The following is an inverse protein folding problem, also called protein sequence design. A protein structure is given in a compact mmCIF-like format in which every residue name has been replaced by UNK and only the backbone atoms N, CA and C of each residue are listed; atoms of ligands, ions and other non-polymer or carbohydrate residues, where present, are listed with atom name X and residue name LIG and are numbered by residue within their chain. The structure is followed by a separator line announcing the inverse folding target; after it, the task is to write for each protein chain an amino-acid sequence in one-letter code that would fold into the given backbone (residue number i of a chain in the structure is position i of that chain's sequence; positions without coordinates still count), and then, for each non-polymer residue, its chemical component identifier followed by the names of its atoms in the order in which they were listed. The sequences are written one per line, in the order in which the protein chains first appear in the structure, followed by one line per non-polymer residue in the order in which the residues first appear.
data_IF_696929522052
#
_entry.id   IF_696929522052
#
_cell.length_a   1.000
_cell.length_b   1.000
_cell.length_c   1.000
_cell.angle_alpha   90.00
_cell.angle_beta   90.00
_cell.angle_gamma   90.00
#
_symmetry.space_group_name_H-M   'P 1'
#
loop_
_entity.id
_entity.type
_entity.pdbx_description
1 polymer ?
#
# COMPACT_ATOMS: atom_id res chain seq x y z
N UNK A 1 -0.01 -13.63 9.60
CA UNK A 1 -0.47 -14.84 10.35
C UNK A 1 -0.27 -16.19 10.13
N UNK A 2 0.67 -17.16 11.18
CA UNK A 2 1.43 -17.95 10.91
C UNK A 2 0.87 -19.28 9.80
N UNK A 3 1.53 -20.01 8.52
CA UNK A 3 0.89 -21.22 8.04
C UNK A 3 0.01 -22.23 9.09
N UNK A 4 0.65 -22.58 10.22
CA UNK A 4 -0.25 -23.05 10.86
C UNK A 4 -1.40 -22.23 11.72
N UNK A 5 -1.87 -21.60 11.71
CA UNK A 5 -3.26 -20.89 11.85
C UNK A 5 -4.55 -20.98 10.87
N UNK A 6 -4.09 -21.23 9.86
CA UNK A 6 -4.82 -21.12 8.54
C UNK A 6 -6.32 -22.19 8.88
N UNK A 7 -7.55 -21.29 8.20
CA UNK A 7 -8.61 -22.57 8.15
C UNK A 7 -8.45 -23.50 7.29
N UNK A 8 -9.37 -24.73 7.50
CA UNK A 8 -9.34 -25.28 6.23
C UNK A 8 -9.45 -25.02 4.98
N UNK A 9 -9.66 -24.08 4.65
CA UNK A 9 -10.20 -22.83 3.36
C UNK A 9 -9.00 -22.53 3.00
N UNK A 10 -8.45 -21.91 3.91
CA UNK A 10 -6.66 -21.15 4.04
C UNK A 10 -5.95 -22.02 3.41
N UNK A 11 -5.72 -23.22 4.26
CA UNK A 11 -4.62 -24.47 3.40
C UNK A 11 -4.93 -25.26 2.76
N UNK A 12 -6.24 -24.49 1.84
CA UNK A 12 -6.36 -25.66 0.57
C UNK A 12 -6.41 -24.97 -0.58
N UNK A 13 -6.76 -23.24 -0.25
CA UNK A 13 -6.12 -22.23 -1.28
C UNK A 13 -4.74 -22.11 -1.27
N UNK A 14 -4.12 -22.84 0.04
CA UNK A 14 -2.40 -22.48 -0.16
C UNK A 14 -1.42 -23.38 -0.93
N UNK A 15 -2.44 -24.94 -0.82
CA UNK A 15 -1.63 -26.07 -1.10
C UNK A 15 -2.58 -25.36 -3.05
N UNK A 16 -3.55 -25.07 -3.47
CA UNK A 16 -3.86 -25.07 -4.48
C UNK A 16 -2.73 -23.66 -5.55
N UNK A 17 -2.52 -23.01 -4.79
CA UNK A 17 -1.35 -21.99 -5.36
C UNK A 17 0.05 -22.57 -5.62
N UNK A 18 0.24 -23.45 -4.90
CA UNK A 18 1.26 -24.61 -4.82
C UNK A 18 1.62 -25.20 -5.81
N UNK A 19 0.15 -25.67 -6.18
CA UNK A 19 0.09 -26.93 -7.07
C UNK A 19 0.36 -25.88 -8.45
N UNK A 20 -0.47 -24.91 -8.24
CA UNK A 20 -0.37 -23.67 -9.84
C UNK A 20 0.94 -23.49 -10.64
N UNK A 21 1.53 -22.79 -9.74
CA UNK A 21 3.17 -22.62 -9.91
C UNK A 21 3.58 -23.93 -10.86
N UNK A 22 3.42 -25.56 -10.36
CA UNK A 22 3.78 -26.61 -10.77
C UNK A 22 3.04 -27.10 -12.14
N UNK A 23 1.96 -26.27 -12.26
CA UNK A 23 1.11 -26.97 -13.50
C UNK A 23 1.02 -25.79 -14.53
N UNK A 24 1.67 -24.23 -14.19
CA UNK A 24 1.52 -23.77 -15.27
C UNK A 24 3.00 -24.32 -16.41
N UNK A 25 4.32 -24.35 -16.26
CA UNK A 25 5.15 -25.33 -16.94
C UNK A 25 4.85 -26.30 -18.02
N UNK A 26 3.30 -26.73 -17.75
CA UNK A 26 3.06 -27.35 -18.48
C UNK A 26 2.36 -26.60 -19.64
N UNK A 27 3.08 -27.07 -21.44
CA UNK A 27 2.71 -26.58 -22.44
C UNK A 27 1.29 -26.60 -22.55
N UNK A 28 0.48 -27.82 -22.39
CA UNK A 28 -0.75 -27.71 -22.59
C UNK A 28 -1.90 -26.74 -21.99
N UNK A 29 -1.64 -25.74 -20.82
CA UNK A 29 -1.61 -25.01 -19.81
C UNK A 29 -1.53 -23.69 -20.13
N UNK A 30 -0.73 -23.57 -20.77
CA UNK A 30 -0.44 -21.82 -21.60
C UNK A 30 -1.94 -21.76 -22.23
N UNK A 31 -2.17 -22.52 -23.11
CA UNK A 31 -2.73 -22.15 -24.15
C UNK A 31 -4.94 -22.28 -23.32
N UNK A 32 -5.13 -22.91 -22.52
CA UNK A 32 -6.36 -22.80 -21.54
C UNK A 32 -6.05 -23.25 -20.30
N UNK A 33 -6.13 -21.76 -19.01
CA UNK A 33 -5.80 -21.42 -18.30
C UNK A 33 -6.88 -22.05 -16.91
N UNK A 34 -7.59 -23.31 -17.73
CA UNK A 34 -8.66 -24.08 -16.83
C UNK A 34 -8.47 -24.42 -15.20
N UNK A 35 -7.33 -25.03 -15.06
CA UNK A 35 -6.17 -25.00 -13.78
C UNK A 35 -6.35 -23.68 -12.48
N UNK A 36 -6.72 -22.84 -13.26
CA UNK A 36 -6.69 -21.67 -12.67
C UNK A 36 -8.18 -21.26 -11.54
N UNK A 37 -9.24 -21.98 -12.42
CA UNK A 37 -10.32 -21.83 -11.92
C UNK A 37 -11.09 -22.24 -10.70
N UNK A 38 -10.57 -23.67 -10.28
CA UNK A 38 -10.83 -24.13 -8.70
C UNK A 38 -9.93 -23.43 -7.57
N UNK A 39 -8.64 -22.77 -8.35
CA UNK A 39 -7.54 -21.84 -7.09
C UNK A 39 -8.63 -20.47 -7.08
N UNK A 40 -8.86 -19.66 -7.89
CA UNK A 40 -9.81 -18.43 -8.28
C UNK A 40 -10.86 -19.27 -6.77
N UNK A 41 -12.00 -19.90 -7.20
CA UNK A 41 -12.68 -20.23 -5.94
C UNK A 41 -12.38 -20.70 -4.66
N UNK A 42 -11.43 -21.12 -4.44
CA UNK A 42 -10.75 -21.21 -3.47
C UNK A 42 -10.34 -19.54 -2.62
N UNK A 43 -9.74 -18.70 -3.34
CA UNK A 43 -9.54 -17.70 -2.88
C UNK A 43 -10.51 -16.60 -3.02
N UNK A 44 -11.69 -16.67 -3.60
CA UNK A 44 -12.54 -16.20 -3.08
C UNK A 44 -13.56 -16.49 -1.86
N UNK A 45 -13.23 -17.68 -1.39
CA UNK A 45 -13.94 -18.59 -0.62
C UNK A 45 -13.23 -18.25 1.60
N UNK A 46 -11.57 -17.59 0.69
CA UNK A 46 -10.67 -17.75 1.77
C UNK A 46 -11.23 -16.33 2.11
N UNK A 47 -11.02 -14.99 0.79
CA UNK A 47 -11.06 -13.85 1.51
C UNK A 47 -12.30 -13.48 2.19
N UNK A 48 -13.94 -13.98 1.88
CA UNK A 48 -15.02 -14.05 2.45
C UNK A 48 -14.90 -14.57 4.41
N UNK A 49 -13.71 -14.99 4.09
CA UNK A 49 -13.64 -15.09 5.90
C UNK A 49 -12.97 -14.21 6.91
N UNK A 50 -11.99 -13.27 5.92
CA UNK A 50 -11.72 -11.86 6.36
C UNK A 50 -12.49 -10.72 5.65
N UNK A 51 -13.21 -10.89 5.09
CA UNK A 51 -13.94 -9.53 4.59
C UNK A 51 -14.96 -9.39 5.43
N UNK A 52 -14.86 -9.64 6.60
CA UNK A 52 -16.34 -9.20 7.31
C UNK A 52 -16.32 -7.98 8.16
N UNK A 53 -15.82 -6.98 8.28
CA UNK A 53 -15.82 -5.77 8.72
C UNK A 53 -17.02 -4.89 8.45
N UNK A 54 -17.73 -4.41 9.38
CA UNK A 54 -19.06 -3.56 8.78
C UNK A 54 -18.43 -2.15 9.55
N UNK A 55 -17.17 -2.05 10.41
CA UNK A 55 -17.12 -0.55 10.54
C UNK A 55 -16.87 0.58 9.27
N UNK A 56 -17.91 1.63 9.51
CA UNK A 56 -17.72 2.78 8.62
C UNK A 56 -16.63 3.69 8.16
N UNK A 57 -15.96 3.84 7.05
CA UNK A 57 -14.81 4.38 6.84
C UNK A 57 -14.72 6.05 7.15
N UNK A 58 -13.95 6.35 7.99
CA UNK A 58 -13.59 8.04 8.68
C UNK A 58 -13.32 8.59 7.35
N UNK A 59 -13.03 9.92 6.90
CA UNK A 59 -12.59 10.81 6.17
C UNK A 59 -11.43 11.65 6.63
N UNK A 60 -10.09 11.60 5.80
CA UNK A 60 -8.87 11.86 6.28
C UNK A 60 -9.49 13.47 6.84
N UNK A 61 -10.08 14.38 6.45
CA UNK A 61 -10.00 15.60 6.23
C UNK A 61 -11.16 15.91 7.32
N UNK A 62 -11.68 14.63 8.43
CA UNK A 62 -12.65 15.24 9.42
C UNK A 62 -11.53 15.05 10.61
N UNK A 63 -10.35 15.06 10.35
CA UNK A 63 -9.17 15.24 11.46
C UNK A 63 -8.81 16.62 11.17
N UNK A 64 -8.02 17.26 12.41
CA UNK A 64 -7.50 18.60 12.85
C UNK A 64 -5.78 18.27 12.15
N UNK A 65 -5.32 18.92 11.04
CA UNK A 65 -3.97 18.36 11.17
C UNK A 65 -3.76 19.87 9.61
N UNK A 66 -2.51 19.94 9.84
CA UNK A 66 -2.01 21.26 8.77
C UNK A 66 -0.62 20.18 8.00
N UNK A 67 -0.37 18.80 8.83
CA UNK A 67 0.58 17.68 7.65
C UNK A 67 0.28 16.77 7.90
N UNK A 68 -0.73 15.70 6.44
CA UNK A 68 -0.97 14.41 6.92
C UNK A 68 0.03 13.44 6.39
N UNK A 69 1.12 12.94 7.02
CA UNK A 69 1.57 11.67 6.87
C UNK A 69 1.07 10.74 6.49
N UNK A 70 1.24 9.92 5.52
CA UNK A 70 -0.09 9.14 4.52
C UNK A 70 1.83 7.80 4.41
N UNK A 71 1.49 6.46 4.58
CA UNK A 71 1.96 5.60 4.95
C UNK A 71 1.48 4.44 4.44
N UNK A 72 1.86 4.63 2.94
CA UNK A 72 1.57 3.36 1.64
C UNK A 72 1.19 1.68 2.19
N UNK A 73 0.10 1.10 2.15
CA UNK A 73 -0.42 -0.25 2.80
C UNK A 73 0.38 -0.76 4.09
N UNK A 74 0.75 0.37 4.95
CA UNK A 74 0.75 0.49 6.56
C UNK A 74 -0.40 -0.25 7.70
N UNK A 75 -0.14 -1.81 7.42
CA UNK A 75 -1.01 -1.77 8.66
C UNK A 75 -1.16 -1.17 9.92
N UNK A 76 -2.12 -1.37 10.73
CA UNK A 76 -1.65 -0.77 11.92
C UNK A 76 -1.17 -1.47 13.32
N UNK A 77 -1.14 -2.90 13.29
CA UNK A 77 -0.57 -3.60 14.40
C UNK A 77 0.96 -3.56 13.68
N UNK A 78 1.46 -3.47 12.66
CA UNK A 78 2.69 -3.39 12.50
C UNK A 78 3.38 -2.08 13.05
N UNK A 79 2.67 -0.73 12.38
CA UNK A 79 2.70 0.39 12.98
C UNK A 79 2.94 0.80 14.49
N UNK A 80 2.06 -0.01 14.99
CA UNK A 80 1.99 -0.30 16.26
C UNK A 80 2.93 -0.77 17.15
N UNK A 81 3.62 -1.94 16.49
CA UNK A 81 4.55 -2.74 16.85
C UNK A 81 5.86 -1.79 16.58
N UNK A 82 6.03 -1.10 16.15
CA UNK A 82 7.51 -0.21 15.70
C UNK A 82 7.65 0.96 16.50
N UNK A 83 6.50 1.43 16.42
CA UNK A 83 6.17 2.93 17.27
C UNK A 83 6.04 3.21 18.62
N UNK A 84 5.31 2.16 19.13
CA UNK A 84 4.07 1.79 20.36
C UNK A 84 2.96 2.34 20.44
N UNK A 85 2.08 2.52 21.46
CA UNK A 85 0.79 2.71 20.82
C UNK A 85 0.12 3.80 20.18
N UNK A 86 -0.52 3.53 19.13
CA UNK A 86 -1.07 4.59 18.35
C UNK A 86 -2.51 4.30 18.35
N UNK A 87 -3.43 5.02 17.99
CA UNK A 87 -5.07 5.33 17.77
C UNK A 87 -5.26 4.74 16.53
N UNK A 88 -6.09 4.11 15.98
CA UNK A 88 -6.44 3.72 14.47
C UNK A 88 -7.56 4.47 14.11
N UNK A 89 -8.14 4.21 12.47
CA UNK A 89 -8.88 5.19 11.83
C UNK A 89 -9.38 3.62 11.14
N UNK A 90 -10.63 3.95 10.45
CA UNK A 90 -11.07 3.38 9.44
C UNK A 90 -10.37 3.44 7.68
N UNK A 91 -9.86 3.31 7.07
CA UNK A 91 -9.67 3.64 5.63
C UNK A 91 -10.85 3.73 5.02
N UNK A 92 -11.26 4.54 3.95
CA UNK A 92 -12.21 4.14 2.76
C UNK A 92 -11.83 3.25 1.82
N UNK A 93 -10.51 2.59 1.78
CA UNK A 93 -10.56 1.45 0.93
C UNK A 93 -9.24 0.47 1.39
N UNK A 94 -9.33 -0.14 -0.01
CA UNK A 94 -8.22 -1.58 0.73
C UNK A 94 -6.69 -1.32 -0.35
N UNK A 95 -7.04 -0.39 -1.05
CA UNK A 95 -6.13 -0.12 -2.06
C UNK A 95 -6.01 1.59 -2.37
N UNK A 96 -4.46 2.10 -3.00
CA UNK A 96 -4.66 2.97 -3.06
C UNK A 96 -5.47 3.76 -4.17
N UNK A 97 -6.14 2.61 -5.49
CA UNK A 97 -6.84 3.37 -6.42
C UNK A 97 -8.33 3.86 -5.94
N UNK A 98 -8.62 2.96 -4.66
CA UNK A 98 -9.82 3.05 -4.03
C UNK A 98 -9.53 4.71 -2.97
N UNK A 99 -8.69 4.55 -2.20
CA UNK A 99 -8.25 5.55 -1.72
C UNK A 99 -8.47 6.68 -2.41
N UNK A 100 -7.57 7.10 -3.68
CA UNK A 100 -7.72 8.31 -4.16
C UNK A 100 -9.15 8.32 -4.92
N UNK A 101 -9.96 7.45 -5.20
CA UNK A 101 -11.15 7.63 -5.36
C UNK A 101 -12.06 8.35 -4.79
N UNK A 102 -12.15 7.87 -3.49
CA UNK A 102 -13.06 7.91 -2.47
C UNK A 102 -12.90 8.80 -1.42
N UNK A 103 -11.43 9.82 -2.30
CA UNK A 103 -11.08 10.76 -1.10
C UNK A 103 -10.86 12.05 -2.06
N UNK A 104 -10.93 11.83 -3.57
CA UNK A 104 -10.72 13.06 -4.04
C UNK A 104 -11.77 12.86 -5.19
N UNK A 105 -12.12 12.41 -5.28
CA UNK A 105 -13.31 12.58 -6.85
C UNK A 105 -13.82 13.69 -6.65
N UNK A 106 -14.96 13.90 -5.58
CA UNK A 106 -15.29 15.14 -4.99
C UNK A 106 -14.66 16.22 -4.67
N UNK A 107 -15.14 17.36 -4.03
CA UNK A 107 -14.54 18.35 -3.01
C UNK A 107 -13.83 18.86 -3.53
N UNK A 108 -13.34 20.08 -3.07
CA UNK A 108 -12.32 21.33 -3.06
C UNK A 108 -11.35 21.05 -1.97
N UNK A 109 -10.00 20.40 -2.66
CA UNK A 109 -8.56 20.69 -1.87
C UNK A 109 -7.57 21.64 -2.86
N UNK A 110 -7.96 22.69 -3.27
CA UNK A 110 -7.13 23.85 -3.69
C UNK A 110 -6.47 24.48 -2.48
N UNK A 111 -6.48 24.31 -1.16
CA UNK A 111 -5.76 24.68 -0.27
C UNK A 111 -4.46 23.17 0.16
N UNK A 112 -4.34 22.32 -0.21
CA UNK A 112 -3.78 21.11 -0.43
C UNK A 112 -2.59 21.01 -1.23
N UNK A 113 -1.42 21.30 -0.97
CA UNK A 113 0.00 20.22 -0.79
C UNK A 113 -0.14 18.83 -1.51
N UNK A 114 0.14 17.95 -2.45
CA UNK A 114 0.21 16.93 -2.19
C UNK A 114 1.42 16.43 -2.55
N UNK A 115 2.35 15.87 -1.88
CA UNK A 115 3.64 15.00 -1.92
C UNK A 115 3.47 13.68 -1.68
N UNK A 116 3.86 13.05 -3.23
CA UNK A 116 3.74 11.51 -3.32
C UNK A 116 4.70 10.84 -4.29
N UNK A 117 5.24 9.81 -3.57
CA UNK A 117 5.59 8.69 -4.43
C UNK A 117 4.67 7.43 -4.91
N UNK A 118 3.48 7.86 -4.94
CA UNK A 118 2.71 6.75 -5.56
C UNK A 118 2.06 7.36 -6.99
N UNK A 119 2.58 6.30 -7.97
CA UNK A 119 2.23 6.54 -9.60
C UNK A 119 0.84 6.70 -9.82
N UNK A 120 0.31 6.17 -9.12
CA UNK A 120 -1.65 6.48 -9.26
C UNK A 120 -2.10 8.05 -9.26
N UNK A 121 -0.88 8.94 -8.99
CA UNK A 121 -1.15 9.99 -8.90
C UNK A 121 -0.82 10.54 -10.25
N UNK A 122 -0.01 9.69 -11.25
CA UNK A 122 -0.05 10.56 -12.60
C UNK A 122 -1.26 10.56 -12.99
N UNK A 123 -1.09 11.97 -14.09
CA UNK A 123 -2.36 12.46 -14.42
C UNK A 123 -3.09 11.58 -15.59
N UNK A 124 -2.50 10.25 -16.40
CA UNK A 124 -3.61 9.60 -16.79
C UNK A 124 -4.25 8.63 -16.17
N UNK A 125 -3.68 7.99 -14.55
CA UNK A 125 -3.98 7.15 -13.79
C UNK A 125 -5.22 7.72 -12.72
N UNK A 126 -4.43 8.62 -12.55
CA UNK A 126 -5.67 10.33 -11.74
C UNK A 126 -6.69 10.14 -11.92
N UNK A 127 -7.06 10.96 -13.47
CA UNK A 127 -8.01 10.77 -14.23
C UNK A 127 -9.21 10.06 -14.40
N UNK A 128 -8.55 8.66 -15.00
CA UNK A 128 -8.97 7.65 -15.05
C UNK A 128 -9.58 7.06 -13.99
N UNK A 129 -9.39 7.57 -12.71
CA UNK A 129 -9.81 7.28 -11.64
C UNK A 129 -10.43 8.01 -11.26
N UNK A 130 -10.38 9.25 -10.99
CA UNK A 130 -11.40 10.71 -10.22
C UNK A 130 -11.93 10.95 -11.54
N UNK A 131 -12.14 11.26 -12.56
CA UNK A 131 -12.58 12.08 -13.61
C UNK A 131 -11.79 13.00 -14.06
N UNK A 132 -10.78 13.58 -13.00
CA UNK A 132 -9.86 15.45 -12.32
C UNK A 132 -8.59 15.06 -13.19
N UNK A 133 -8.03 16.06 -13.37
CA UNK A 133 -6.54 16.57 -13.40
C UNK A 133 -6.21 16.62 -12.22
N UNK A 134 -4.84 16.02 -11.39
CA UNK A 134 -4.34 16.13 -10.37
C UNK A 134 -3.89 17.54 -9.79
N UNK A 135 -3.29 18.32 -10.55
CA UNK A 135 -2.97 19.86 -10.96
C UNK A 135 -4.71 20.64 -10.42
N UNK A 136 -5.33 20.23 -11.44
CA UNK A 136 -6.98 20.54 -11.10
C UNK A 136 -7.81 20.69 -9.57
N UNK A 137 -7.21 19.94 -9.36
CA UNK A 137 -7.79 19.42 -7.39
C UNK A 137 -6.96 19.93 -6.53
N UNK A 138 -5.64 19.74 -6.50
CA UNK A 138 -4.60 20.18 -5.06
C UNK A 138 -3.71 21.33 -5.90
N UNK A 139 -3.58 22.05 -4.65
CA UNK A 139 -3.04 23.49 -5.19
C UNK A 139 -1.20 23.38 -5.97
N UNK A 140 -0.98 21.96 -5.54
CA UNK A 140 0.17 21.59 -5.84
C UNK A 140 0.69 20.14 -5.56
N UNK A 141 0.81 19.46 -6.94
CA UNK A 141 1.54 18.20 -6.61
C UNK A 141 2.83 18.07 -7.02
N UNK A 142 3.75 17.28 -6.05
CA UNK A 142 5.19 17.15 -6.25
C UNK A 142 4.85 15.40 -6.43
N UNK A 143 5.07 14.91 -8.04
CA UNK A 143 5.87 13.89 -8.20
C UNK A 143 6.78 13.23 -8.17
N UNK A 144 7.08 12.82 -6.75
CA UNK A 144 8.16 12.12 -6.34
C UNK A 144 8.94 11.15 -7.09
N UNK A 145 7.51 10.28 -7.58
CA UNK A 145 7.63 8.84 -8.10
C UNK A 145 7.75 8.99 -9.64
N UNK A 146 8.09 10.23 -10.06
CA UNK A 146 8.50 10.80 -11.73
C UNK A 146 10.18 11.16 -11.36
N UNK A 147 10.64 11.89 -10.19
CA UNK A 147 11.87 12.89 -10.39
C UNK A 147 12.78 11.96 -9.86
N UNK A 148 12.17 11.24 -8.69
CA UNK A 148 13.36 10.66 -7.84
C UNK A 148 12.74 9.10 -7.59
N UNK A 149 13.37 8.95 -8.48
CA UNK A 149 12.74 6.84 -9.11
C UNK A 149 14.26 6.45 -8.37
N UNK A 150 14.31 5.60 -7.64
CA UNK A 150 15.21 4.91 -7.36
C UNK A 150 15.77 3.51 -8.29
N UNK A 151 16.54 3.49 -9.12
CA UNK A 151 16.69 2.29 -9.76
C UNK A 151 16.89 0.94 -9.00
N UNK A 152 18.18 0.67 -8.19
CA UNK A 152 18.53 -0.03 -7.50
C UNK A 152 17.57 -0.80 -6.33
N UNK A 153 17.08 0.28 -6.07
CA UNK A 153 15.72 -0.21 -4.79
C UNK A 153 14.02 0.22 -5.58
N UNK A 154 14.38 -0.36 -6.81
CA UNK A 154 12.94 -0.11 -7.75
C UNK A 154 11.93 0.32 -6.81
N UNK A 155 12.53 1.23 -6.28
CA UNK A 155 11.34 2.25 -5.48
C UNK A 155 11.77 3.63 -5.28
N UNK A 156 10.85 4.83 -4.67
CA UNK A 156 11.27 6.17 -4.15
C UNK A 156 11.67 5.93 -3.08
N UNK A 157 13.00 5.75 -2.56
CA UNK A 157 13.47 6.43 -0.94
C UNK A 157 12.72 7.63 0.04
N UNK A 158 12.46 6.79 1.18
CA UNK A 158 12.13 7.99 2.22
C UNK A 158 12.57 9.34 1.95
N UNK A 159 14.01 9.63 1.34
CA UNK A 159 14.61 10.78 1.71
C UNK A 159 14.14 11.46 0.29
N UNK A 160 13.80 11.04 0.04
CA UNK A 160 13.49 12.03 -1.51
C UNK A 160 12.03 12.59 -0.90
N UNK A 161 11.09 12.06 -0.97
CA UNK A 161 9.89 12.06 -0.39
C UNK A 161 9.87 13.54 0.63
N UNK A 162 10.66 13.22 1.42
CA UNK A 162 11.17 13.84 3.22
C UNK A 162 11.94 15.44 2.52
N UNK A 163 12.89 15.45 1.11
CA UNK A 163 13.24 16.25 0.79
C UNK A 163 12.13 17.67 -0.18
N UNK A 164 11.00 16.67 -0.43
CA UNK A 164 10.37 17.17 -1.02
C UNK A 164 9.35 17.92 -0.02
N UNK A 165 8.74 17.14 0.37
CA UNK A 165 7.87 17.95 1.73
C UNK A 165 8.72 19.09 2.45
N UNK A 166 9.84 19.29 3.05
CA UNK A 166 10.48 20.20 3.10
C UNK A 166 10.54 21.88 2.19
N UNK A 167 10.69 21.28 0.55
CA UNK A 167 10.42 22.11 -0.04
C UNK A 167 9.14 22.74 -0.05
N UNK A 168 8.39 22.08 -0.57
CA UNK A 168 7.12 22.20 0.13
C UNK A 168 6.68 23.23 1.27
N UNK A 169 7.28 22.76 2.15
CA UNK A 169 7.13 23.60 3.70
C UNK A 169 7.99 25.19 3.30
N UNK A 170 8.54 25.35 2.54
CA UNK A 170 9.39 26.56 2.48
C UNK A 170 8.40 27.61 1.24
N UNK A 171 8.03 26.70 0.43
CA UNK A 171 7.15 27.50 -0.82
C UNK A 171 5.97 27.47 -0.36
N UNK A 172 5.18 26.67 0.31
CA UNK A 172 3.94 26.87 0.59
C UNK A 172 3.61 26.72 2.06
N UNK A 173 3.88 27.16 3.34
CA UNK A 173 3.87 27.50 4.60
C UNK A 173 2.47 27.35 4.69
N UNK A 174 1.90 28.10 4.60
CA UNK A 174 0.33 28.48 4.98
C UNK A 174 -1.26 27.18 4.05
N UNK A 175 -0.07 26.33 3.23
CA UNK A 175 -1.41 25.38 3.06
C UNK A 175 -0.92 23.94 3.54
N UNK A 176 -1.70 23.10 3.88
CA UNK A 176 -1.73 21.87 4.25
C UNK A 176 -1.02 20.62 3.22
N UNK A 177 -0.96 19.88 3.87
CA UNK A 177 0.13 18.84 3.11
C UNK A 177 -0.34 17.85 3.52
N UNK A 178 -0.29 16.73 2.38
CA UNK A 178 -0.24 15.36 2.39
C UNK A 178 0.66 14.72 1.95
N UNK A 179 1.77 14.09 2.88
CA UNK A 179 3.05 13.37 2.39
C UNK A 179 3.08 12.12 2.15
N UNK A 180 2.84 11.97 1.39
CA UNK A 180 2.50 10.11 0.79
C UNK A 180 3.67 9.43 0.16
N UNK A 181 4.52 8.60 1.78
CA UNK A 181 5.68 7.59 1.32
C UNK A 181 5.30 6.48 0.70
N UNK A 182 5.85 5.68 0.22
CA UNK A 182 5.65 4.33 -0.76
C UNK A 182 5.73 3.44 0.46
N UNK A 183 6.44 3.81 1.47
CA UNK A 183 6.74 2.80 2.60
C UNK A 183 5.77 2.25 3.28
N UNK A 184 5.50 1.62 3.88
CA UNK A 184 6.04 -0.29 3.78
C UNK A 184 5.51 -0.78 2.48
N UNK A 185 5.07 -0.34 1.33
CA UNK A 185 4.21 -1.20 0.34
C UNK A 185 5.83 -1.53 -0.46
N UNK A 186 5.61 -2.82 -1.01
CA UNK A 186 7.19 -3.36 -1.76
C UNK A 186 7.36 -2.10 -3.37
N UNK A 187 7.99 -2.61 -3.63
CA UNK A 187 9.58 -3.38 -3.42
C UNK A 187 10.19 -2.95 -1.87
N UNK A 188 10.75 -3.55 -1.35
CA UNK A 188 11.26 -3.14 0.21
C UNK A 188 12.98 -3.01 -0.12
N UNK A 189 13.45 -1.84 0.56
CA UNK A 189 14.58 -1.24 0.65
C UNK A 189 15.31 -2.24 1.15
N UNK A 190 16.70 -2.28 0.68
CA UNK A 190 17.61 -3.30 1.27
C UNK A 190 17.65 -5.01 0.78
N UNK A 191 16.50 -4.95 -0.22
CA UNK A 191 15.76 -6.62 -0.11
C UNK A 191 15.70 -6.83 -1.97
N UNK A 192 16.66 -8.05 -2.23
CA UNK A 192 16.29 -8.50 -3.54
C UNK A 192 15.59 -9.43 -3.88
N UNK A 193 14.67 -9.77 -3.47
CA UNK A 193 13.91 -11.33 -3.14
C UNK A 193 13.24 -11.77 -5.04
N UNK A 194 13.25 -10.72 -6.08
CA UNK A 194 12.66 -10.95 -7.27
C UNK A 194 13.14 -9.83 -8.49
N UNK A 195 13.89 -10.53 -9.42
CA UNK A 195 14.82 -9.98 -10.43
C UNK A 195 14.00 -9.06 -10.79
N UNK A 196 12.99 -8.43 -11.04
CA UNK A 196 11.91 -7.49 -11.90
C UNK A 196 11.34 -6.31 -11.36
N UNK A 197 11.47 -5.44 -11.81
CA UNK A 197 11.33 -3.88 -10.76
C UNK A 197 10.11 -3.34 -10.98
N UNK A 198 9.46 -2.17 -10.18
CA UNK A 198 7.87 -1.53 -10.38
C UNK A 198 7.59 -1.63 -11.37
N UNK A 199 8.73 -0.73 -12.72
CA UNK A 199 8.62 -0.93 -14.09
C UNK A 199 7.98 -1.75 -14.48
N UNK A 200 8.21 -2.77 -14.48
CA UNK A 200 8.32 -4.18 -15.15
C UNK A 200 7.00 -4.41 -15.06
N UNK A 201 6.32 -4.42 -13.61
CA UNK A 201 5.12 -4.78 -13.22
C UNK A 201 4.06 -4.23 -14.17
N UNK A 202 4.65 -2.74 -14.31
CA UNK A 202 3.79 -2.10 -14.67
C UNK A 202 3.39 -2.01 -16.33
N UNK A 203 3.75 -2.24 -16.77
CA UNK A 203 4.23 -2.85 -18.36
C UNK A 203 3.88 -4.10 -18.95
N UNK A 204 4.40 -5.14 -18.17
CA UNK A 204 4.50 -6.63 -18.78
C UNK A 204 3.53 -7.37 -18.18
N UNK A 205 2.23 -7.01 -17.02
CA UNK A 205 1.59 -7.49 -16.49
C UNK A 205 1.48 -9.01 -16.12
N UNK A 206 2.55 -9.59 -16.22
CA UNK A 206 3.53 -10.62 -15.38
C UNK A 206 4.24 -10.59 -14.70
N UNK A 207 4.63 -10.34 -13.00
CA UNK A 207 5.36 -10.76 -12.37
C UNK A 207 5.00 -11.13 -10.61
N UNK A 208 5.72 -12.15 -10.61
CA UNK A 208 5.55 -12.72 -8.95
C UNK A 208 6.31 -11.39 -8.33
N UNK A 209 5.19 -10.87 -7.42
CA UNK A 209 6.18 -10.47 -5.97
C UNK A 209 6.73 -11.19 -5.15
N UNK A 210 7.09 -10.60 -3.98
CA UNK A 210 7.51 -11.35 -2.52
C UNK A 210 6.17 -12.00 -1.91
N UNK A 211 5.02 -11.23 -2.28
CA UNK A 211 3.83 -11.44 -1.47
C UNK A 211 3.41 -13.04 -2.02
N UNK A 212 3.57 -13.27 -3.74
CA UNK A 212 3.34 -13.95 -4.43
C UNK A 212 4.42 -15.66 -3.73
N UNK A 213 5.33 -15.16 -4.08
CA UNK A 213 6.99 -16.34 -3.13
C UNK A 213 6.21 -16.84 -2.17
N UNK A 214 5.43 -15.89 -1.02
CA UNK A 214 4.97 -15.89 0.63
C UNK A 214 3.92 -17.06 0.32
N UNK A 215 3.45 -16.49 -0.55
CA UNK A 215 1.82 -17.37 -1.00
C UNK A 215 2.35 -18.81 -1.40
N UNK A 216 2.67 -18.80 -2.19
CA UNK A 216 3.48 -20.41 -2.86
C UNK A 216 4.29 -21.35 -1.65
N UNK A 217 4.72 -20.36 -0.86
CA UNK A 217 5.28 -21.00 0.27
C UNK A 217 6.92 -21.40 -0.43
N UNK A 218 7.34 -20.90 -1.45
CA UNK A 218 8.64 -20.31 -2.29
C UNK A 218 9.70 -19.11 -1.10
N UNK A 219 9.18 -18.46 -0.86
CA UNK A 219 9.76 -17.88 0.23
C UNK A 219 9.26 -17.85 1.47
N UNK A 220 10.27 -17.72 2.87
CA UNK A 220 9.33 -17.82 4.24
C UNK A 220 8.90 -16.68 4.53
N UNK A 221 8.04 -16.63 5.59
CA UNK A 221 6.78 -16.10 5.90
C UNK A 221 7.61 -14.69 6.83
N UNK A 222 8.03 -15.10 7.48
CA UNK A 222 8.98 -13.99 8.34
C UNK A 222 9.73 -13.70 7.95
N UNK A 223 10.46 -13.78 6.86
CA UNK A 223 11.77 -13.06 5.85
C UNK A 223 10.58 -12.06 4.76
N UNK A 224 9.67 -12.12 4.40
CA UNK A 224 9.10 -10.94 3.67
C UNK A 224 8.30 -10.15 5.02
N UNK A 225 7.66 -10.70 5.46
CA UNK A 225 7.64 -9.73 6.99
C UNK A 225 8.44 -9.02 7.53
N UNK A 226 9.91 -9.72 7.68
CA UNK A 226 10.85 -8.66 8.24
C UNK A 226 11.18 -7.71 7.17
N UNK A 227 11.12 -7.96 5.95
CA UNK A 227 11.59 -6.86 4.88
C UNK A 227 10.22 -5.55 4.86
N UNK A 228 9.02 -6.19 5.38
CA UNK A 228 8.26 -5.17 4.98
C UNK A 228 8.50 -4.27 6.07
N UNK A 229 8.64 -5.34 7.88
CA UNK A 229 9.25 -4.23 8.68
C UNK A 229 9.96 -3.37 8.90
N UNK A 230 10.81 -4.01 8.24
CA UNK A 230 12.49 -3.01 7.60
C UNK A 230 12.17 -2.07 6.77
N UNK A 231 11.14 -2.02 5.90
CA UNK A 231 10.93 -0.77 4.84
C UNK A 231 10.34 0.49 5.99
N UNK A 232 9.08 -0.30 6.31
CA UNK A 232 8.60 0.80 7.58
C UNK A 232 9.59 1.68 8.24
N UNK A 233 10.65 0.69 9.43
CA UNK A 233 11.55 1.52 9.46
C UNK A 233 12.74 2.68 9.12
N UNK A 234 12.49 2.21 7.74
CA UNK A 234 13.54 3.22 6.51
C UNK A 234 12.92 4.58 6.81
N UNK A 235 11.42 4.15 6.32
CA UNK A 235 10.54 5.74 6.58
C UNK A 235 10.40 6.49 8.07
N UNK A 236 10.60 5.88 9.05
CA UNK A 236 10.27 6.57 10.38
C UNK A 236 10.94 8.02 10.76
N UNK A 237 12.92 7.35 10.33
CA UNK A 237 13.14 8.90 10.51
C UNK A 237 12.64 10.02 10.18
N UNK A 238 12.32 10.29 8.93
CA UNK A 238 11.77 10.90 7.89
C UNK A 238 10.61 11.15 8.51
N UNK A 239 9.68 10.30 8.72
CA UNK A 239 7.96 10.82 9.20
C UNK A 239 8.51 11.75 10.34
N UNK A 240 9.24 11.60 11.53
CA UNK A 240 9.43 11.97 12.49
C UNK A 240 10.27 14.21 12.67
N UNK A 241 11.26 13.39 11.15
CA UNK A 241 11.35 15.00 11.00
C UNK A 241 10.20 15.84 10.66
N UNK A 242 9.17 15.33 9.78
CA UNK A 242 8.14 15.76 9.54
C UNK A 242 7.19 16.68 10.66
N UNK A 243 7.37 15.92 11.93
CA UNK A 243 6.99 16.93 12.86
C UNK A 243 7.72 18.16 13.45
N UNK A 244 8.61 18.65 13.09
CA UNK A 244 9.25 20.07 13.14
C UNK A 244 9.05 21.02 11.69
N UNK A 245 7.76 20.63 11.02
CA UNK A 245 7.00 21.59 10.17
C UNK A 245 5.94 22.48 11.22
N UNK A 246 5.51 23.45 10.64
CA UNK A 246 4.53 23.73 10.87
C UNK A 246 3.24 23.56 11.37
N UNK A 247 2.29 23.85 12.41
CA UNK A 247 1.02 23.12 12.51
C UNK A 247 1.26 21.75 12.90
N UNK A 248 -0.02 21.16 12.88
CA UNK A 248 -0.09 19.83 13.13
C UNK A 248 -0.03 18.76 12.56
N UNK A 249 1.10 17.56 13.12
CA UNK A 249 1.21 16.91 12.16
C UNK A 249 0.49 15.64 12.44
N UNK A 250 -0.24 14.70 12.00
CA UNK A 250 -0.80 13.73 11.61
C UNK A 250 0.04 12.63 11.21
N UNK A 251 0.47 10.99 11.57
CA UNK A 251 0.40 9.74 10.61
C UNK A 251 -0.71 9.02 10.37
N UNK A 252 -1.27 8.25 9.21
CA UNK A 252 -2.25 7.37 8.42
C UNK A 252 -1.50 6.79 7.92
N UNK A 253 -2.24 5.67 7.00
CA UNK A 253 -2.38 4.93 6.14
C UNK A 253 -3.48 4.87 4.72
N UNK A 254 -3.09 4.41 3.53
CA UNK A 254 -4.20 5.00 2.49
C UNK A 254 -4.73 3.52 2.85
N UNK A 255 -4.47 2.43 3.21
CA UNK A 255 -4.53 1.14 3.47
C UNK A 255 -3.91 0.08 4.16
N UNK A 256 -4.11 -1.09 4.67
CA UNK A 256 -3.10 -1.37 5.16
C UNK A 256 -2.58 -3.07 3.69
N UNK A 257 -2.21 -4.15 4.60
CA UNK A 257 -1.73 -5.67 3.84
C UNK A 257 -2.11 -6.81 4.21
N UNK A 258 -2.80 -7.56 3.59
CA UNK A 258 -2.74 -8.61 4.12
C UNK A 258 -1.32 -10.06 4.04
N UNK A 259 -0.97 -10.21 4.76
CA UNK A 259 0.29 -10.75 5.02
C UNK A 259 0.26 -12.55 5.54
N UNK A 260 -0.75 -13.09 4.40
CA UNK A 260 -1.03 -14.36 4.70
C UNK A 260 -1.87 -14.56 5.96
N UNK A 261 -3.09 -13.85 6.35
CA UNK A 261 -4.23 -13.89 6.76
C UNK A 261 -5.43 -14.83 5.82
N UNK A 262 -5.63 -16.05 6.26
CA UNK A 262 -6.03 -17.43 5.78
C UNK A 262 -5.72 -17.59 4.14
N UNK A 263 -4.40 -17.32 4.45
CA UNK A 263 -3.49 -17.58 3.01
C UNK A 263 -3.42 -16.91 2.00
N UNK A 264 -4.32 -15.76 2.55
CA UNK A 264 -4.29 -14.71 1.41
C UNK A 264 -3.09 -13.86 1.51
N UNK A 265 -2.56 -12.86 0.60
CA UNK A 265 -1.37 -11.42 0.88
C UNK A 265 -2.17 -10.70 -0.03
N UNK A 266 -1.27 -9.69 -0.71
CA UNK A 266 -1.42 -8.57 -1.30
C UNK A 266 -3.13 -7.59 -0.44
N UNK A 267 -3.47 -6.84 -1.79
CA UNK A 267 -4.29 -6.08 -1.15
C UNK A 267 -5.57 -5.45 -1.84
N UNK A 268 -6.37 -6.74 -1.71
CA UNK A 268 -7.39 -7.06 -2.80
C UNK A 268 -8.59 -5.56 -2.79
N UNK A 269 -8.80 -5.44 -3.85
CA UNK A 269 -9.76 -4.22 -4.34
C UNK A 269 -11.27 -4.59 -4.09
N UNK A 270 -11.49 -3.48 -3.18
CA UNK A 270 -13.02 -3.24 -2.84
C UNK A 270 -12.89 -4.37 -1.24
N UNK A 271 -11.98 -5.34 -0.52
CA UNK A 271 -11.90 -5.73 0.26
C UNK A 271 -12.43 -4.73 1.67
N UNK A 272 -12.76 -5.40 2.26
CA UNK A 272 -13.24 -4.74 3.54
C UNK A 272 -12.68 -5.51 5.03
N UNK A 273 -11.56 -6.23 4.34
CA UNK A 273 -10.96 -7.32 5.17
C UNK A 273 -10.10 -6.38 6.74
N UNK A 274 -10.13 -6.13 7.64
CA UNK A 274 -9.79 -5.40 8.74
C UNK A 274 -8.40 -4.91 8.41
N UNK A 275 -7.42 -6.03 8.63
CA UNK A 275 -5.83 -6.10 8.02
C UNK A 275 -5.49 -4.96 7.12
N UNK A 276 -6.73 -4.66 5.88
CA UNK A 276 -6.04 -3.87 4.59
C UNK A 276 -7.07 -2.27 5.08
N UNK A 277 -8.40 -2.12 5.95
CA UNK A 277 -9.15 -1.07 6.55
C UNK A 277 -8.74 -0.07 7.84
N UNK A 278 -8.48 -0.82 8.82
CA UNK A 278 -7.91 -0.81 10.23
C UNK A 278 -6.48 -0.03 9.41
N UNK A 279 -5.88 1.16 9.72
CA UNK A 279 -5.08 1.85 9.56
C UNK A 279 -4.74 3.18 10.45
N UNK A 280 -3.13 2.94 11.12
CA UNK A 280 -2.90 3.99 12.05
C UNK A 280 -3.55 5.00 12.39
N UNK A 281 -3.55 6.08 12.66
CA UNK A 281 -3.56 7.32 13.09
C UNK A 281 -3.40 8.00 14.42
N UNK A 282 -2.37 8.90 14.45
CA UNK A 282 -1.32 9.24 15.45
C UNK A 282 -0.96 10.50 15.15
N UNK A 283 -0.83 11.38 16.27
CA UNK A 283 -0.22 12.55 16.36
C UNK A 283 1.04 12.73 16.55
N UNK A 284 2.01 13.29 15.81
CA UNK A 284 3.60 13.22 16.39
C UNK A 284 3.76 14.56 17.24
#
# INVERSE_FOLDING_TARGET
MQPENLSRIGRLHRLSRKLESRVEDFPLFKKYPVHVAPGMLLYYMALQQVDDLEESPDDIFSYDWDNLVVLDGCRSDTYQRLTGDSSTRMSKASMSRGYIKKNFSDGDYSDVVYITANPFFHKSKFKSITGRNPQEVFHEVFHTYDTDWDEEESTVLPESVFRDAQTAENLFPEKRKIIHFMQPHHPFIGFDFVENGFEDILEQGLDISEWDLAMRGELEYETVKDAYESNLKAAMPYVKKIADFGGRTMVTADHGNLMGENGLYWHPPKSKAEPLRRVPMTEL
#
